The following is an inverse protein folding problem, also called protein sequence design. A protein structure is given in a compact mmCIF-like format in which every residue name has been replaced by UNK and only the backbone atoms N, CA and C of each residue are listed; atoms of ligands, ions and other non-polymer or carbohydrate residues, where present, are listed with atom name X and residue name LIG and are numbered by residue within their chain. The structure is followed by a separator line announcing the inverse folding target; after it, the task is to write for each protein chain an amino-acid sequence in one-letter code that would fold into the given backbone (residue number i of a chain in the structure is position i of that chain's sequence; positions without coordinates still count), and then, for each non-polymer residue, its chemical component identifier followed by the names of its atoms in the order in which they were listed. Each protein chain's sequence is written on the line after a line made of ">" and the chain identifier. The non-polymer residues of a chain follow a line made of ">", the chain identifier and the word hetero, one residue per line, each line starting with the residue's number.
data_IF_113470304381
#
_entry.id   IF_113470304381
#
_cell.length_a   1.000
_cell.length_b   1.000
_cell.length_c   1.000
_cell.angle_alpha   90.00
_cell.angle_beta   90.00
_cell.angle_gamma   90.00
#
_symmetry.space_group_name_H-M   'P 1'
#
loop_
_entity.id
_entity.type
_entity.pdbx_description
1 polymer ?
#
# COMPACT_ATOMS: atom_id res chain seq x y z
N UNK A 1 -18.93 -43.83 4.21
CA UNK A 1 -19.91 -42.65 5.07
C UNK A 1 -18.15 -42.03 4.99
N UNK A 2 -18.07 -40.97 4.29
CA UNK A 2 -17.19 -39.85 4.15
C UNK A 2 -17.09 -39.03 5.47
N UNK A 3 -16.16 -39.26 6.44
CA UNK A 3 -15.08 -38.78 7.35
C UNK A 3 -15.45 -37.01 6.98
N UNK A 4 -16.15 -35.99 7.05
CA UNK A 4 -16.13 -34.53 6.98
C UNK A 4 -14.58 -34.19 7.76
N UNK A 5 -13.69 -34.14 6.82
CA UNK A 5 -12.36 -33.76 7.07
C UNK A 5 -11.71 -32.63 7.08
N UNK A 6 -11.07 -31.63 8.34
CA UNK A 6 -10.03 -30.72 8.35
C UNK A 6 -10.76 -29.42 8.66
N UNK A 7 -11.40 -28.70 7.68
CA UNK A 7 -11.74 -27.23 7.71
C UNK A 7 -12.92 -27.33 7.53
N UNK A 8 -14.54 -28.40 7.48
CA UNK A 8 -15.40 -28.15 7.91
C UNK A 8 -15.96 -28.22 9.27
N UNK A 9 -15.34 -29.88 9.42
CA UNK A 9 -15.37 -30.18 11.11
C UNK A 9 -14.89 -29.50 12.35
N UNK A 10 -14.01 -28.12 11.76
CA UNK A 10 -12.96 -27.30 12.65
C UNK A 10 -13.84 -26.25 12.32
N UNK A 11 -14.80 -25.60 11.51
CA UNK A 11 -15.69 -24.99 11.81
C UNK A 11 -17.36 -25.05 12.49
N UNK A 12 -17.47 -26.37 12.59
CA UNK A 12 -18.60 -26.92 13.65
C UNK A 12 -18.44 -27.20 14.71
N UNK A 13 -17.22 -27.43 15.05
CA UNK A 13 -16.15 -27.63 16.25
C UNK A 13 -15.78 -26.92 17.11
N UNK A 14 -15.77 -25.27 16.23
CA UNK A 14 -14.58 -24.70 16.77
C UNK A 14 -15.63 -23.72 17.75
N UNK A 15 -14.97 -23.32 18.57
CA UNK A 15 -15.32 -22.18 19.75
C UNK A 15 -15.33 -20.40 19.20
N UNK A 16 -15.91 -19.45 19.88
CA UNK A 16 -15.80 -18.73 18.93
C UNK A 16 -14.91 -17.93 18.29
N UNK A 17 -13.82 -17.95 19.33
CA UNK A 17 -12.37 -17.74 19.19
C UNK A 17 -11.97 -18.01 17.87
N UNK A 18 -12.00 -19.46 17.63
CA UNK A 18 -11.19 -20.00 16.69
C UNK A 18 -12.12 -18.92 15.40
N UNK A 19 -13.40 -19.40 15.34
CA UNK A 19 -14.05 -18.73 14.03
C UNK A 19 -13.75 -17.14 13.44
N UNK A 20 -13.64 -16.40 15.18
CA UNK A 20 -13.22 -15.29 14.95
C UNK A 20 -11.49 -14.79 15.00
N UNK A 21 -10.66 -15.60 14.36
CA UNK A 21 -9.10 -15.64 13.79
C UNK A 21 -9.02 -16.27 12.13
N UNK A 22 -10.15 -16.81 12.28
CA UNK A 22 -10.33 -17.98 10.51
C UNK A 22 -10.61 -16.41 10.29
N UNK A 23 -11.66 -15.55 10.78
CA UNK A 23 -12.15 -14.45 9.72
C UNK A 23 -11.56 -13.45 9.79
N UNK A 24 -11.13 -13.21 10.78
CA UNK A 24 -9.74 -11.66 10.47
C UNK A 24 -8.60 -12.67 9.73
N UNK A 25 -8.51 -13.51 9.67
CA UNK A 25 -7.20 -14.24 8.77
C UNK A 25 -7.44 -14.33 6.97
N UNK A 26 -9.02 -14.30 7.23
CA UNK A 26 -9.82 -14.15 5.54
C UNK A 26 -9.89 -12.64 5.33
N UNK A 27 -10.20 -11.83 6.27
CA UNK A 27 -10.15 -10.71 5.99
C UNK A 27 -9.01 -10.18 5.71
N UNK A 28 -7.51 -10.38 6.27
CA UNK A 28 -6.84 -9.99 5.76
C UNK A 28 -6.08 -10.40 4.76
N UNK A 29 -6.44 -11.59 4.54
CA UNK A 29 -5.73 -12.06 2.90
C UNK A 29 -6.71 -11.07 1.93
N UNK A 30 -7.70 -11.42 1.70
CA UNK A 30 -8.90 -10.69 1.20
C UNK A 30 -8.02 -9.13 0.75
N UNK A 31 -8.10 -8.11 2.07
CA UNK A 31 -7.60 -6.86 1.83
C UNK A 31 -6.47 -6.74 1.31
N UNK A 32 -5.10 -7.86 1.56
CA UNK A 32 -4.00 -8.18 0.70
C UNK A 32 -3.65 -8.14 -0.77
N UNK A 33 -4.81 -8.95 -1.04
CA UNK A 33 -4.61 -9.23 -2.34
C UNK A 33 -5.16 -8.19 -3.27
N UNK A 34 -6.60 -7.28 -2.51
CA UNK A 34 -7.20 -6.68 -3.46
C UNK A 34 -6.12 -5.21 -3.50
N UNK A 35 -5.71 -5.02 -2.33
CA UNK A 35 -4.65 -4.06 -2.09
C UNK A 35 -3.68 -3.94 -3.41
N UNK A 36 -2.76 -5.01 -3.52
CA UNK A 36 -1.55 -6.07 -3.98
C UNK A 36 -2.11 -5.44 -5.37
N UNK A 37 -3.20 -5.64 -5.68
CA UNK A 37 -3.84 -5.80 -7.07
C UNK A 37 -3.84 -4.62 -7.58
N UNK A 38 -4.76 -3.68 -7.23
CA UNK A 38 -4.96 -2.49 -7.46
C UNK A 38 -3.62 -1.08 -7.23
N UNK A 39 -2.62 -1.80 -6.54
CA UNK A 39 -1.79 -0.69 -6.18
C UNK A 39 -0.64 -1.46 -7.37
N UNK A 40 -0.75 -2.15 -7.52
CA UNK A 40 0.61 -3.12 -8.61
C UNK A 40 -0.35 -2.15 -10.15
N UNK A 41 -1.31 -2.13 -10.03
CA UNK A 41 -1.67 -1.83 -11.62
C UNK A 41 -1.36 -0.35 -11.62
N UNK A 42 -2.19 0.42 -10.44
CA UNK A 42 -1.51 1.84 -10.38
C UNK A 42 -0.43 2.12 -10.63
N UNK A 43 0.82 1.55 -10.00
CA UNK A 43 2.10 1.78 -10.02
C UNK A 43 2.53 1.53 -11.30
N UNK A 44 2.57 0.43 -11.92
CA UNK A 44 3.11 -0.05 -13.03
C UNK A 44 2.52 0.83 -14.47
N UNK A 45 1.93 1.33 -14.05
CA UNK A 45 0.81 2.10 -15.11
C UNK A 45 1.30 3.35 -15.07
N UNK A 46 1.88 3.79 -14.11
CA UNK A 46 2.29 5.12 -13.35
C UNK A 46 3.73 5.59 -14.41
N UNK A 47 4.57 4.28 -13.72
CA UNK A 47 5.53 3.93 -14.37
C UNK A 47 6.03 4.05 -15.78
N UNK A 48 5.05 3.06 -16.30
CA UNK A 48 4.93 2.82 -17.92
C UNK A 48 5.09 5.03 -18.86
N UNK A 49 3.47 5.06 -17.81
CA UNK A 49 3.36 6.60 -18.26
C UNK A 49 4.11 7.89 -18.39
N UNK A 50 5.11 7.28 -17.30
CA UNK A 50 5.56 8.82 -16.84
C UNK A 50 6.68 9.20 -17.77
N UNK A 51 7.02 8.57 -17.95
CA UNK A 51 8.73 8.93 -19.64
C UNK A 51 7.87 9.83 -20.50
N UNK A 52 6.87 9.20 -20.82
CA UNK A 52 5.99 9.76 -22.20
C UNK A 52 5.37 11.06 -21.75
N UNK A 53 4.49 11.38 -20.61
CA UNK A 53 4.34 12.34 -19.97
C UNK A 53 4.74 13.55 -19.74
N UNK A 54 5.77 13.55 -19.29
CA UNK A 54 7.36 13.77 -18.93
C UNK A 54 8.00 14.54 -20.19
N UNK A 55 8.25 13.67 -21.15
CA UNK A 55 8.51 13.96 -22.56
C UNK A 55 7.32 14.84 -23.04
N UNK A 56 6.08 14.63 -22.76
CA UNK A 56 5.10 15.25 -23.96
C UNK A 56 5.38 16.92 -23.05
N UNK A 57 5.46 16.79 -21.80
CA UNK A 57 5.39 17.55 -21.04
C UNK A 57 6.26 18.96 -22.18
N UNK A 58 7.47 18.24 -22.07
CA UNK A 58 8.59 19.14 -22.37
C UNK A 58 9.35 20.20 -23.66
N UNK A 59 8.11 19.23 -24.51
CA UNK A 59 7.82 19.32 -25.75
C UNK A 59 6.86 20.55 -26.16
N UNK A 60 5.93 21.05 -24.98
CA UNK A 60 5.46 21.53 -25.67
C UNK A 60 5.59 23.17 -25.52
N UNK A 61 4.54 24.25 -26.41
CA UNK A 61 5.65 25.74 -26.45
C UNK A 61 5.13 26.47 -25.40
N UNK A 62 4.23 26.22 -24.45
CA UNK A 62 3.99 26.98 -23.09
C UNK A 62 4.16 25.70 -22.14
N UNK A 63 3.75 26.61 -20.58
CA UNK A 63 3.66 25.63 -19.80
C UNK A 63 1.93 25.58 -19.39
N UNK A 64 1.54 26.17 -19.61
CA UNK A 64 -0.02 25.77 -20.52
C UNK A 64 -0.28 24.74 -21.38
N UNK A 65 0.46 24.69 -22.32
CA UNK A 65 0.31 23.52 -23.08
C UNK A 65 0.55 22.29 -22.76
N UNK A 66 1.89 22.71 -21.57
CA UNK A 66 2.61 21.20 -21.39
C UNK A 66 2.34 20.60 -20.06
N UNK A 67 1.32 21.67 -19.22
CA UNK A 67 0.49 21.06 -18.03
C UNK A 67 -0.67 20.19 -18.65
N UNK A 68 -1.24 20.73 -19.91
CA UNK A 68 -2.70 19.70 -20.54
C UNK A 68 -1.94 18.75 -21.18
N UNK A 69 -1.09 18.73 -21.55
CA UNK A 69 -0.25 17.59 -22.47
C UNK A 69 -0.07 16.50 -21.09
N UNK A 70 0.72 16.55 -19.89
CA UNK A 70 0.95 16.29 -18.92
C UNK A 70 -0.64 15.36 -18.27
N UNK A 71 -1.17 16.10 -17.85
CA UNK A 71 -2.80 15.97 -18.03
C UNK A 71 -3.49 14.84 -18.60
N UNK A 72 -3.30 14.84 -20.34
CA UNK A 72 -3.68 13.59 -20.84
C UNK A 72 -2.77 12.47 -20.92
N UNK A 73 -1.70 12.68 -20.23
CA UNK A 73 -0.61 11.29 -20.34
C UNK A 73 -0.52 10.74 -19.54
N UNK A 74 -0.60 11.65 -17.91
CA UNK A 74 -0.49 11.12 -16.49
C UNK A 74 -2.04 10.78 -16.66
N UNK A 75 -2.64 9.77 -16.49
CA UNK A 75 -3.63 9.58 -15.59
C UNK A 75 -4.06 9.08 -14.25
N UNK A 76 -2.76 9.18 -13.73
CA UNK A 76 -2.72 8.78 -12.19
C UNK A 76 -2.54 9.91 -11.70
N UNK A 77 -2.63 10.78 -11.94
CA UNK A 77 -2.04 12.16 -12.22
C UNK A 77 -0.85 12.24 -10.86
N UNK A 78 0.05 11.78 -11.20
CA UNK A 78 1.32 11.79 -9.89
C UNK A 78 2.39 12.82 -10.41
N UNK A 79 2.44 13.03 -11.56
CA UNK A 79 2.70 14.47 -11.71
C UNK A 79 2.93 15.55 -12.32
N UNK A 80 1.02 15.55 -12.59
CA UNK A 80 0.26 17.04 -12.55
C UNK A 80 0.22 17.98 -11.63
N UNK A 81 0.38 17.47 -10.42
CA UNK A 81 0.02 18.56 -9.67
C UNK A 81 0.95 19.18 -9.25
N UNK A 82 2.71 18.76 -9.37
CA UNK A 82 3.64 19.35 -9.39
C UNK A 82 4.18 20.71 -10.45
N UNK A 83 3.54 20.42 -11.89
CA UNK A 83 3.52 21.48 -12.78
C UNK A 83 2.56 22.56 -12.59
N UNK A 84 1.09 21.70 -12.44
CA UNK A 84 0.32 22.89 -11.41
C UNK A 84 0.91 23.84 -10.71
N UNK A 85 1.17 23.00 -9.47
CA UNK A 85 1.50 23.81 -8.27
C UNK A 85 2.68 24.68 -8.62
N UNK A 86 3.77 24.61 -9.66
CA UNK A 86 4.91 25.43 -9.96
C UNK A 86 4.41 26.83 -10.85
N UNK A 87 3.34 26.27 -11.81
CA UNK A 87 2.73 27.60 -12.15
C UNK A 87 1.73 28.39 -11.23
N UNK A 88 1.57 27.89 -10.46
CA UNK A 88 0.33 28.53 -9.67
C UNK A 88 1.24 29.64 -8.79
N UNK A 89 2.49 28.98 -8.50
CA UNK A 89 3.14 29.66 -7.09
C UNK A 89 4.34 31.13 -8.52
N UNK A 90 4.60 31.01 -9.68
CA UNK A 90 5.03 31.61 -10.76
C UNK A 90 4.16 32.72 -10.74
N UNK A 91 3.42 32.64 -11.11
CA UNK A 91 2.10 33.78 -11.10
C UNK A 91 1.75 34.19 -10.14
N UNK A 92 1.67 33.65 -8.86
CA UNK A 92 1.00 34.54 -7.56
C UNK A 92 1.88 35.42 -7.39
N UNK A 93 1.15 36.68 -7.40
CA UNK A 93 1.61 38.10 -7.65
C UNK A 93 0.69 38.63 -6.35
N UNK A 94 0.72 38.27 -4.97
CA UNK A 94 -0.13 39.11 -4.03
C UNK A 94 0.77 40.00 -3.20
N UNK A 95 1.00 41.43 -4.19
CA UNK A 95 2.10 42.29 -3.40
C UNK A 95 1.65 42.99 -2.07
N UNK A 96 0.54 42.52 -1.42
CA UNK A 96 -0.01 43.11 0.06
C UNK A 96 0.21 41.80 1.19
N UNK A 97 1.04 40.71 0.53
CA UNK A 97 1.03 39.82 1.52
C UNK A 97 2.40 39.54 1.96
N UNK A 98 2.91 38.84 3.04
CA UNK A 98 3.84 38.47 3.88
C UNK A 98 4.51 37.92 3.47
N UNK A 99 3.97 36.92 1.86
CA UNK A 99 4.74 35.78 1.20
C UNK A 99 5.34 36.77 -0.05
N UNK A 100 4.60 38.22 -0.27
CA UNK A 100 5.75 39.10 -1.46
C UNK A 100 6.98 39.31 -1.22
N UNK A 101 7.64 39.48 0.26
CA UNK A 101 8.94 39.39 0.73
C UNK A 101 9.78 37.92 0.98
N UNK A 102 9.20 36.82 0.54
CA UNK A 102 9.69 35.64 0.40
C UNK A 102 10.33 36.10 -1.39
N UNK A 103 11.48 35.89 -1.55
CA UNK A 103 12.02 35.51 -3.30
C UNK A 103 11.29 34.59 -4.55
N UNK A 104 11.11 35.05 -5.29
CA UNK A 104 10.22 33.55 -6.32
C UNK A 104 10.60 32.88 -6.21
N UNK A 105 12.08 32.45 -6.29
CA UNK A 105 12.86 31.19 -6.01
C UNK A 105 12.09 30.47 -5.10
N UNK A 106 12.14 31.21 -3.59
CA UNK A 106 11.65 30.35 -2.41
C UNK A 106 10.51 29.77 -2.57
N UNK A 107 9.47 30.84 -2.83
CA UNK A 107 8.00 30.41 -3.47
C UNK A 107 7.90 29.15 -3.97
N UNK A 108 8.46 29.06 -5.16
CA UNK A 108 8.19 28.23 -6.11
C UNK A 108 8.68 26.79 -5.85
N UNK A 109 10.33 26.81 -4.83
CA UNK A 109 10.34 25.59 -4.17
C UNK A 109 10.06 24.57 -2.96
N UNK A 110 8.96 25.96 -2.31
CA UNK A 110 8.12 25.84 -1.47
C UNK A 110 6.59 25.15 -1.94
N UNK A 111 6.14 25.56 -3.21
CA UNK A 111 5.17 25.06 -3.35
C UNK A 111 5.48 23.59 -3.99
N UNK A 112 6.00 23.39 -4.84
CA UNK A 112 6.69 22.32 -5.25
C UNK A 112 7.36 21.22 -4.31
N UNK A 113 7.65 21.40 -3.24
CA UNK A 113 7.94 20.74 -2.17
C UNK A 113 6.76 20.05 -1.51
N UNK A 114 5.65 21.22 -1.78
CA UNK A 114 4.52 20.93 -0.99
C UNK A 114 3.62 19.91 -1.74
N UNK A 115 4.13 20.28 -3.35
CA UNK A 115 3.10 19.14 -4.37
C UNK A 115 4.02 18.04 -4.27
N UNK A 116 5.28 17.46 -4.46
CA UNK A 116 5.97 16.17 -4.17
C UNK A 116 5.63 15.60 -3.15
N UNK A 117 5.75 15.99 -1.71
CA UNK A 117 4.81 15.30 -1.02
C UNK A 117 3.80 14.91 -0.75
N UNK A 118 2.74 15.84 -1.25
CA UNK A 118 1.68 15.06 -1.78
C UNK A 118 1.28 13.88 -2.35
N UNK A 119 1.81 13.98 -3.91
CA UNK A 119 2.44 13.09 -4.58
C UNK A 119 2.91 11.88 -3.97
N UNK A 120 3.74 12.07 -3.06
CA UNK A 120 4.58 11.06 -2.27
C UNK A 120 3.66 10.30 -1.51
N UNK A 121 2.72 10.70 -0.69
CA UNK A 121 2.01 10.11 0.27
C UNK A 121 1.12 9.55 -0.55
N UNK A 122 0.46 10.07 -1.77
CA UNK A 122 -0.83 8.91 -2.34
C UNK A 122 -0.43 8.02 -3.02
N UNK A 123 1.44 7.95 -3.38
CA UNK A 123 2.09 6.69 -3.97
C UNK A 123 1.85 5.56 -2.90
N UNK A 124 2.59 6.54 -1.46
CA UNK A 124 2.41 5.00 -0.73
C UNK A 124 1.46 4.79 0.30
N UNK A 125 0.19 5.41 0.39
CA UNK A 125 -0.68 5.06 0.39
C UNK A 125 -1.65 3.14 0.15
N UNK A 126 -1.71 2.79 1.37
CA UNK A 126 -1.47 1.03 1.47
C UNK A 126 -0.73 0.46 2.13
N UNK A 127 0.73 0.83 1.76
CA UNK A 127 1.92 0.23 1.86
C UNK A 127 1.89 -0.02 3.60
N UNK A 128 1.60 0.85 4.55
CA UNK A 128 1.26 0.63 5.74
C UNK A 128 0.83 -0.69 6.21
N UNK A 129 -0.61 -0.93 5.48
CA UNK A 129 -1.39 -1.42 5.45
C UNK A 129 -0.77 -3.10 5.61
N UNK A 130 -0.07 -3.43 4.23
CA UNK A 130 0.51 -4.32 3.46
C UNK A 130 1.60 -4.72 4.44
N UNK A 131 2.26 -3.89 5.35
CA UNK A 131 3.31 -4.18 6.13
C UNK A 131 2.79 -4.62 7.27
N UNK A 132 1.94 -3.70 7.88
CA UNK A 132 1.25 -4.78 9.14
C UNK A 132 0.56 -5.87 8.86
N UNK A 133 -0.19 -6.59 7.91
CA UNK A 133 -0.46 -7.50 7.31
C UNK A 133 0.26 -8.82 7.38
N UNK A 134 1.17 -8.04 7.00
CA UNK A 134 2.71 -9.11 6.65
C UNK A 134 3.05 -9.44 7.91
N UNK A 135 3.28 -8.15 8.90
CA UNK A 135 4.17 -8.78 9.89
C UNK A 135 3.12 -9.01 11.18
N UNK A 136 1.80 -8.78 11.25
CA UNK A 136 0.54 -9.02 12.31
C UNK A 136 0.25 -10.79 11.82
N UNK A 137 -0.43 -11.31 10.41
CA UNK A 137 -1.33 -12.37 10.22
C UNK A 137 -0.28 -13.79 10.50
N UNK A 138 0.99 -13.82 10.46
CA UNK A 138 1.74 -15.15 10.95
C UNK A 138 1.27 -15.31 12.79
N UNK A 139 1.46 -14.25 13.38
CA UNK A 139 0.81 -14.67 14.84
C UNK A 139 -0.41 -14.68 14.71
N UNK A 140 -1.25 -13.89 14.68
CA UNK A 140 -2.48 -14.13 14.03
C UNK A 140 -3.35 -15.63 14.09
N UNK A 141 -2.43 -16.25 13.19
CA UNK A 141 -2.40 -17.97 12.53
C UNK A 141 -1.89 -18.98 13.98
N UNK A 142 -0.94 -18.14 14.52
CA UNK A 142 -0.49 -18.72 15.77
C UNK A 142 -1.21 -18.83 17.13
N UNK A 143 -1.78 -17.38 17.17
CA UNK A 143 -2.66 -17.56 17.94
C UNK A 143 -4.38 -18.45 17.78
N UNK A 144 -4.43 -18.60 17.03
CA UNK A 144 -5.25 -19.78 16.09
C UNK A 144 -4.69 -21.24 16.91
N UNK A 145 -3.45 -21.63 16.49
CA UNK A 145 -2.85 -22.74 16.83
C UNK A 145 -2.78 -22.68 18.72
N UNK A 146 -2.22 -21.87 19.24
CA UNK A 146 -2.54 -21.97 20.77
C UNK A 146 -4.01 -22.07 21.42
N UNK A 147 -4.76 -21.62 20.29
CA UNK A 147 -6.09 -22.02 21.29
C UNK A 147 -6.64 -22.91 20.81
N UNK A 148 -6.66 -23.36 19.78
CA UNK A 148 -7.01 -24.85 19.15
C UNK A 148 -6.13 -25.85 20.06
N UNK A 149 -5.39 -25.74 20.49
CA UNK A 149 -4.36 -26.92 21.32
C UNK A 149 -4.89 -26.58 22.54
N UNK A 150 -5.24 -25.63 22.87
CA UNK A 150 -5.39 -25.12 24.58
C UNK A 150 -7.11 -25.88 24.65
N UNK A 151 -8.02 -26.09 23.60
CA UNK A 151 -8.82 -26.36 23.75
C UNK A 151 -9.24 -27.75 23.37
N UNK A 152 -8.50 -28.43 22.94
CA UNK A 152 -8.08 -30.09 22.36
C UNK A 152 -7.78 -30.83 23.67
N UNK A 153 -6.80 -29.94 24.64
CA UNK A 153 -6.08 -30.33 25.91
C UNK A 153 -7.40 -30.37 26.91
N UNK A 154 -7.86 -29.64 26.94
CA UNK A 154 -9.50 -29.15 27.99
C UNK A 154 -10.33 -30.15 27.77
N UNK A 155 -10.34 -31.27 26.57
CA UNK A 155 -11.24 -32.31 26.15
C UNK A 155 -11.00 -33.01 26.62
N UNK A 156 -9.59 -33.26 27.04
CA UNK A 156 -9.23 -34.65 27.36
C UNK A 156 -9.12 -34.41 28.78
N UNK A 157 -8.62 -33.78 29.37
CA UNK A 157 -9.13 -33.51 30.61
C UNK A 157 -10.44 -33.35 31.27
N UNK A 158 -11.24 -33.13 30.56
CA UNK A 158 -12.32 -33.30 30.80
C UNK A 158 -12.85 -35.04 31.03
N UNK A 159 -12.85 -35.50 29.87
CA UNK A 159 -12.90 -36.86 29.23
C UNK A 159 -12.46 -38.24 30.36
N UNK A 160 -11.15 -37.83 30.70
CA UNK A 160 -10.10 -38.71 31.27
C UNK A 160 -9.74 -39.74 30.27
N UNK A 161 -9.85 -39.55 29.06
CA UNK A 161 -9.60 -40.73 28.23
C UNK A 161 -8.05 -40.03 27.23
N UNK A 162 -7.05 -40.22 28.14
CA UNK A 162 -5.81 -39.33 27.02
C UNK A 162 -5.28 -40.74 25.90
N UNK A 163 -6.34 -40.73 25.00
CA UNK A 163 -6.08 -41.61 23.99
C UNK A 163 -5.31 -40.66 22.51
N UNK A 164 -4.04 -41.56 21.72
CA UNK A 164 -3.47 -40.70 20.95
C UNK A 164 -4.81 -39.91 20.22
N UNK A 165 -5.56 -40.99 19.42
CA UNK A 165 -6.78 -40.86 18.63
C UNK A 165 -7.13 -39.11 19.06
N UNK A 166 -7.52 -39.21 20.43
CA UNK A 166 -8.31 -37.92 20.81
C UNK A 166 -7.79 -36.41 20.42
N UNK A 167 -6.12 -36.80 20.96
CA UNK A 167 -5.45 -35.63 20.28
C UNK A 167 -4.93 -35.30 18.95
N UNK A 168 -4.39 -35.90 18.26
CA UNK A 168 -4.18 -36.39 16.98
C UNK A 168 -4.29 -35.15 15.88
N UNK A 169 -6.02 -35.34 15.69
CA UNK A 169 -7.14 -34.85 14.93
C UNK A 169 -7.23 -33.32 15.39
N UNK A 170 -7.16 -33.08 16.49
CA UNK A 170 -7.73 -31.33 16.84
C UNK A 170 -6.08 -30.78 16.62
N UNK A 171 -5.06 -31.38 17.31
CA UNK A 171 -4.11 -30.77 16.77
C UNK A 171 -3.38 -30.34 15.49
N UNK A 172 -3.74 -31.30 14.91
CA UNK A 172 -3.91 -31.53 13.75
C UNK A 172 -4.62 -30.30 12.81
N UNK A 173 -5.39 -30.21 13.15
CA UNK A 173 -6.60 -29.01 12.49
C UNK A 173 -6.14 -27.39 12.98
N UNK A 174 -5.33 -27.31 13.86
CA UNK A 174 -4.70 -26.42 14.69
C UNK A 174 -3.54 -25.95 14.14
N UNK A 175 -2.66 -26.63 13.47
CA UNK A 175 -1.53 -26.23 12.95
C UNK A 175 -1.82 -25.79 11.37
N UNK A 176 -3.45 -26.24 11.20
CA UNK A 176 -3.47 -25.45 9.72
C UNK A 176 -4.04 -23.64 9.86
N UNK A 177 -4.17 -23.20 10.81
CA UNK A 177 -4.26 -21.86 11.17
C UNK A 177 -2.84 -21.62 10.91
N UNK A 178 -1.62 -21.63 12.09
CA UNK A 178 -0.43 -21.03 11.61
C UNK A 178 -0.05 -21.17 9.77
N UNK A 179 -0.56 -22.32 8.91
CA UNK A 179 -0.29 -22.51 7.73
C UNK A 179 -1.14 -21.43 7.27
N UNK A 180 -2.12 -21.12 7.21
CA UNK A 180 -3.35 -19.84 6.83
C UNK A 180 -2.21 -18.46 7.37
N UNK A 181 -1.76 -18.44 8.09
CA UNK A 181 -1.51 -17.13 8.99
C UNK A 181 0.09 -16.86 7.90
N UNK A 182 0.65 -17.59 7.47
CA UNK A 182 2.04 -17.66 6.25
C UNK A 182 1.61 -17.25 5.36
N UNK A 183 0.56 -18.30 4.64
CA UNK A 183 -0.68 -18.14 3.45
C UNK A 183 -0.90 -16.69 3.11
N UNK A 184 -0.86 -15.95 4.09
CA UNK A 184 -1.28 -14.68 3.91
C UNK A 184 -0.48 -13.53 4.02
N UNK A 185 0.66 -13.94 4.94
CA UNK A 185 1.75 -12.78 5.15
C UNK A 185 2.45 -12.85 4.13
N UNK A 186 3.17 -13.81 3.23
CA UNK A 186 4.04 -14.34 1.98
C UNK A 186 3.52 -13.47 1.69
N UNK A 187 2.65 -13.24 0.65
CA UNK A 187 2.06 -12.50 -0.30
C UNK A 187 2.06 -11.14 0.17
N UNK A 188 1.81 -10.58 1.05
CA UNK A 188 1.75 -9.32 1.62
C UNK A 188 2.85 -8.71 2.13
N UNK A 189 4.10 -9.11 2.50
CA UNK A 189 5.39 -8.80 2.89
C UNK A 189 5.87 -8.56 1.14
N UNK A 190 5.57 -9.61 0.22
CA UNK A 190 6.24 -9.40 -1.01
C UNK A 190 5.58 -8.19 -1.62
N UNK A 191 4.41 -8.19 -2.01
CA UNK A 191 4.03 -6.76 -1.97
C UNK A 191 4.42 -5.50 -1.56
N UNK A 192 4.35 -5.17 -0.29
CA UNK A 192 5.14 -4.50 0.27
C UNK A 192 6.84 -3.99 -0.41
N UNK A 193 7.62 -5.08 -0.11
CA UNK A 193 8.83 -5.35 -0.85
C UNK A 193 9.02 -4.72 -2.64
N UNK A 194 8.12 -4.97 -2.98
CA UNK A 194 8.33 -4.82 -4.73
C UNK A 194 7.92 -3.53 -4.77
N UNK A 195 6.29 -3.17 -4.44
CA UNK A 195 5.37 -2.19 -4.52
C UNK A 195 6.28 -1.02 -3.66
N UNK A 196 7.34 -1.31 -2.60
CA UNK A 196 7.56 0.04 -2.00
C UNK A 196 9.35 0.60 -3.06
N UNK A 197 9.32 -0.40 -3.79
CA UNK A 197 10.48 -0.36 -4.79
C UNK A 197 10.02 0.72 -5.93
N UNK A 198 8.74 0.24 -6.30
CA UNK A 198 8.23 1.17 -7.71
C UNK A 198 7.76 2.24 -7.23
N UNK A 199 7.35 3.10 -5.96
CA UNK A 199 7.23 4.05 -4.81
C UNK A 199 8.45 4.71 -4.90
N UNK A 200 9.58 3.59 -4.65
CA UNK A 200 10.58 5.29 -4.48
C UNK A 200 11.35 5.59 -5.87
N UNK A 201 10.98 4.77 -6.92
CA UNK A 201 11.47 4.99 -8.06
C UNK A 201 10.54 6.20 -8.57
N UNK A 202 9.60 6.09 -8.39
CA UNK A 202 8.27 7.21 -9.03
C UNK A 202 8.83 8.10 -8.11
N UNK A 203 9.30 8.22 -6.79
CA UNK A 203 9.34 9.18 -6.09
C UNK A 203 10.83 10.00 -6.47
N UNK A 204 11.63 9.03 -7.21
CA UNK A 204 13.04 10.29 -7.65
C UNK A 204 12.50 10.87 -8.96
N UNK A 205 11.90 9.94 -10.01
CA UNK A 205 11.22 11.04 -10.94
C UNK A 205 10.38 12.00 -10.61
N UNK A 206 9.78 12.12 -9.51
CA UNK A 206 9.25 13.33 -9.10
C UNK A 206 9.97 14.10 -8.70
N UNK A 207 11.42 13.92 -7.77
CA UNK A 207 12.06 14.96 -7.60
C UNK A 207 12.88 15.28 -8.80
N UNK A 208 13.63 14.90 -9.80
CA UNK A 208 13.82 15.02 -10.81
C UNK A 208 13.13 16.03 -11.54
N UNK A 209 11.85 16.03 -11.58
CA UNK A 209 10.42 16.54 -12.46
C UNK A 209 10.54 18.18 -11.55
N UNK A 210 10.45 17.42 -10.06
CA UNK A 210 10.48 19.00 -9.23
C UNK A 210 11.74 20.30 -9.49
N UNK A 211 13.11 19.52 -9.63
CA UNK A 211 14.07 20.19 -9.51
C UNK A 211 14.12 21.32 -10.85
N UNK A 212 14.02 20.06 -12.12
CA UNK A 212 13.98 20.72 -13.46
C UNK A 212 12.61 21.42 -13.79
N UNK A 213 11.42 21.85 -13.58
CA UNK A 213 10.44 22.77 -13.12
C UNK A 213 10.84 24.25 -12.25
N UNK A 214 11.47 23.55 -11.22
CA UNK A 214 11.71 24.91 -10.69
C UNK A 214 13.14 25.74 -11.03
N UNK A 215 13.83 25.04 -11.80
CA UNK A 215 14.73 25.85 -12.99
C UNK A 215 14.45 26.49 -14.24
N UNK A 216 13.09 25.93 -15.04
CA UNK A 216 12.56 26.53 -15.82
C UNK A 216 11.43 27.28 -15.31
N UNK A 217 10.96 27.75 -14.88
CA UNK A 217 9.91 28.27 -13.94
C UNK A 217 10.77 30.18 -13.23
N UNK A 218 12.04 29.50 -13.05
CA UNK A 218 12.59 30.66 -12.34
C UNK A 218 13.91 31.50 -13.42
N UNK A 219 14.24 30.94 -14.14
CA UNK A 219 14.95 31.25 -15.62
C UNK A 219 14.29 32.06 -16.43
N UNK A 220 12.75 32.07 -16.44
CA UNK A 220 11.99 32.68 -17.10
C UNK A 220 11.66 34.54 -16.55
N UNK A 221 12.34 35.43 -17.16
CA UNK A 221 12.11 36.78 -16.90
C UNK A 221 10.54 36.69 -16.46
N UNK A 222 10.18 37.85 -15.14
CA UNK A 222 9.08 37.90 -14.61
C UNK A 222 8.21 39.20 -15.49
#
# INVERSE_FOLDING_TARGET
>A
MAIPTGVVHYLESGDAITHAVAYVLLAMSVASWCFLLMKAWLLVRAKRQGPRALAAFWRASSLEAGIAALAGADRERVFVPLAEAARDAADEHEPAALAARVERSERVLRALRHAMLRSQRRLEFGQVLLASIGSTAPFVGLLGTVWGIYHALGSIAASGQAQIENVAGPVGEALIMTAFGLVVAIPAVLAYNILGRLVRQLAEELDGFARDLHVFVCAQPA
#
